data_IF_242674735076
#
_entry.id   IF_242674735076
#
_cell.length_a   1.000
_cell.length_b   1.000
_cell.length_c   1.000
_cell.angle_alpha   90.00
_cell.angle_beta   90.00
_cell.angle_gamma   90.00
#
_symmetry.space_group_name_H-M   'P 1'
#
loop_
_entity.id
_entity.type
_entity.pdbx_description
1 polymer ?
#
# COMPACT_ATOMS: atom_id res chain seq x y z
N UNK A 1 -21.19 -67.29 -39.80
CA UNK A 1 -19.96 -66.96 -39.54
C UNK A 1 -19.79 -65.44 -39.56
N UNK A 2 -18.97 -65.43 -38.01
CA UNK A 2 -17.94 -64.25 -37.15
C UNK A 2 -19.58 -63.76 -36.22
N UNK A 3 -19.91 -63.41 -34.71
CA UNK A 3 -20.21 -63.12 -34.19
C UNK A 3 -19.94 -61.75 -33.89
N UNK A 4 -20.68 -60.93 -33.21
CA UNK A 4 -20.72 -59.56 -33.02
C UNK A 4 -20.34 -59.52 -31.48
N UNK A 5 -19.00 -59.19 -30.93
CA UNK A 5 -19.23 -59.05 -29.46
C UNK A 5 -19.17 -57.77 -29.11
N UNK A 6 -20.30 -57.47 -28.11
CA UNK A 6 -20.22 -55.86 -27.74
C UNK A 6 -20.11 -55.70 -26.41
N UNK A 7 -18.47 -55.21 -26.15
CA UNK A 7 -17.58 -54.98 -25.03
C UNK A 7 -18.42 -54.35 -23.77
N UNK A 8 -17.66 -54.25 -23.08
CA UNK A 8 -18.59 -53.96 -21.66
C UNK A 8 -18.47 -52.36 -21.51
N UNK A 9 -19.63 -51.59 -21.52
CA UNK A 9 -20.09 -50.20 -21.23
C UNK A 9 -19.47 -49.69 -19.67
N UNK A 10 -18.12 -49.35 -19.34
CA UNK A 10 -18.07 -49.04 -18.65
C UNK A 10 -18.59 -47.91 -17.91
N UNK A 11 -19.71 -47.71 -17.01
CA UNK A 11 -19.74 -46.65 -16.04
C UNK A 11 -18.81 -46.33 -14.97
N UNK A 12 -18.30 -44.87 -15.45
CA UNK A 12 -17.84 -44.26 -14.31
C UNK A 12 -18.69 -44.25 -13.44
N UNK A 13 -18.74 -44.67 -11.95
CA UNK A 13 -19.10 -44.45 -10.85
C UNK A 13 -18.51 -42.93 -10.53
N UNK A 14 -19.03 -41.72 -9.89
CA UNK A 14 -18.87 -40.19 -9.30
C UNK A 14 -18.23 -41.06 -7.95
N UNK A 15 -17.36 -39.93 -8.36
CA UNK A 15 -16.03 -40.19 -7.07
C UNK A 15 -17.13 -39.83 -5.71
N UNK A 16 -16.62 -40.93 -4.72
CA UNK A 16 -17.87 -40.00 -3.30
C UNK A 16 -17.77 -39.12 -2.96
N UNK A 17 -18.21 -37.78 -2.53
CA UNK A 17 -17.61 -36.43 -2.23
C UNK A 17 -17.21 -37.04 -0.67
N UNK A 18 -15.86 -36.05 -1.08
CA UNK A 18 -15.31 -36.07 0.57
C UNK A 18 -15.93 -36.00 1.71
N UNK A 19 -16.33 -36.68 2.27
CA UNK A 19 -16.71 -36.65 3.89
C UNK A 19 -16.59 -35.41 4.72
N UNK A 20 -17.71 -34.29 4.41
CA UNK A 20 -17.47 -32.78 4.96
C UNK A 20 -16.68 -33.46 6.41
N UNK A 21 -16.15 -32.92 6.71
CA UNK A 21 -15.08 -33.09 8.32
C UNK A 21 -15.71 -32.22 9.33
N UNK A 22 -16.32 -32.57 10.07
CA UNK A 22 -17.25 -31.99 11.45
C UNK A 22 -15.95 -30.84 12.00
N UNK A 23 -16.00 -29.57 11.49
CA UNK A 23 -15.31 -28.63 12.51
C UNK A 23 -14.43 -27.87 11.91
N UNK A 24 -14.24 -27.66 10.47
CA UNK A 24 -13.27 -26.81 9.74
C UNK A 24 -14.29 -25.26 8.78
N UNK A 25 -13.87 -24.43 8.65
CA UNK A 25 -14.40 -23.49 7.65
C UNK A 25 -13.86 -23.95 6.55
N UNK A 26 -14.91 -23.26 5.39
CA UNK A 26 -14.73 -23.05 4.49
C UNK A 26 -13.53 -21.72 3.68
N UNK A 27 -12.36 -22.31 3.39
CA UNK A 27 -11.34 -20.68 3.40
C UNK A 27 -11.29 -20.79 1.78
N UNK A 28 -10.90 -19.54 1.04
CA UNK A 28 -10.53 -19.36 -0.24
C UNK A 28 -8.91 -18.38 0.12
N UNK A 29 -8.33 -19.53 0.21
CA UNK A 29 -6.82 -18.43 -0.11
C UNK A 29 -6.70 -17.91 -1.31
N UNK A 30 -6.22 -16.64 -1.22
CA UNK A 30 -5.67 -15.64 -2.62
C UNK A 30 -4.44 -15.98 -2.50
N UNK A 31 -4.01 -16.91 -3.28
CA UNK A 31 -2.60 -17.22 -3.66
C UNK A 31 -1.68 -16.30 -4.97
N UNK A 32 -0.81 -15.50 -4.24
CA UNK A 32 -0.23 -14.99 -5.69
C UNK A 32 1.06 -15.31 -6.09
N UNK A 33 1.15 -16.76 -5.92
CA UNK A 33 2.70 -17.24 -6.40
C UNK A 33 4.20 -16.79 -5.82
N UNK A 34 3.76 -16.40 -4.26
CA UNK A 34 4.99 -16.26 -3.45
C UNK A 34 4.71 -16.72 -2.43
N UNK A 35 6.03 -17.25 -1.71
CA UNK A 35 5.97 -17.76 -0.44
C UNK A 35 5.14 -17.50 0.27
N UNK A 36 5.06 -16.37 0.63
CA UNK A 36 3.72 -16.25 1.94
C UNK A 36 2.33 -16.46 1.96
N UNK A 37 1.79 -16.38 0.26
CA UNK A 37 0.24 -16.79 -0.04
C UNK A 37 0.38 -18.41 0.18
N UNK A 38 1.60 -19.00 0.23
CA UNK A 38 1.57 -20.76 0.30
C UNK A 38 1.60 -21.04 1.05
N UNK A 39 3.05 -20.22 2.31
CA UNK A 39 2.37 -20.67 3.82
C UNK A 39 1.20 -20.62 4.42
N UNK A 40 0.64 -18.85 3.93
CA UNK A 40 -0.80 -18.78 4.58
C UNK A 40 -1.47 -20.12 4.40
N UNK A 41 -2.23 -20.39 3.18
CA UNK A 41 -2.83 -21.60 2.62
C UNK A 41 -2.27 -23.06 3.45
N UNK A 42 -1.14 -23.03 3.38
CA UNK A 42 -0.27 -24.40 3.97
C UNK A 42 -1.30 -24.39 5.62
N UNK A 43 -0.81 -23.49 6.09
CA UNK A 43 -1.23 -23.29 7.85
C UNK A 43 -3.06 -23.60 7.49
N UNK A 44 -3.77 -23.33 6.85
CA UNK A 44 -4.88 -23.01 6.76
C UNK A 44 -5.69 -24.93 6.70
N UNK A 45 -5.01 -25.49 5.90
CA UNK A 45 -5.00 -26.80 5.29
C UNK A 45 -4.69 -27.51 6.92
N UNK A 46 -3.81 -27.31 7.45
CA UNK A 46 -2.71 -27.80 8.44
C UNK A 46 -4.00 -27.67 9.91
N UNK A 47 -4.58 -26.52 10.11
CA UNK A 47 -5.22 -26.30 11.30
C UNK A 47 -7.32 -27.02 10.41
N UNK A 48 -6.87 -27.89 9.68
CA UNK A 48 -7.80 -28.71 9.42
C UNK A 48 -9.25 -28.07 8.55
N UNK A 49 -9.05 -26.78 8.17
CA UNK A 49 -9.88 -26.50 6.81
C UNK A 49 -9.62 -26.81 5.29
N UNK A 50 -11.37 -26.73 4.80
CA UNK A 50 -11.84 -26.98 3.58
C UNK A 50 -11.33 -25.49 2.90
N UNK A 51 -9.68 -25.77 2.33
CA UNK A 51 -8.96 -24.62 2.06
C UNK A 51 -9.60 -24.70 0.26
N UNK A 52 -9.49 -23.91 -0.87
CA UNK A 52 -9.61 -23.37 -2.17
C UNK A 52 -8.84 -22.29 -2.35
N UNK A 53 -7.24 -22.77 -3.16
CA UNK A 53 -6.54 -22.05 -3.94
C UNK A 53 -7.44 -21.01 -5.15
N UNK A 54 -6.90 -19.59 -5.21
CA UNK A 54 -7.40 -19.01 -5.86
C UNK A 54 -6.11 -17.75 -6.60
N UNK A 55 -5.94 -17.68 -7.38
CA UNK A 55 -5.20 -16.93 -8.09
C UNK A 55 -5.72 -15.74 -8.69
N UNK A 56 -4.97 -14.37 -8.59
CA UNK A 56 -5.88 -12.90 -9.60
C UNK A 56 -5.06 -13.20 -10.49
N UNK A 57 -5.85 -12.76 -11.88
CA UNK A 57 -5.64 -12.39 -13.02
C UNK A 57 -5.39 -11.33 -12.75
N UNK A 58 -4.61 -10.17 -12.89
CA UNK A 58 -4.64 -8.68 -13.02
C UNK A 58 -4.60 -7.98 -13.77
N UNK A 59 -3.64 -8.82 -14.89
CA UNK A 59 -2.58 -7.97 -16.01
C UNK A 59 -3.43 -8.89 -17.00
N UNK A 60 -3.85 -7.91 -18.37
CA UNK A 60 -4.28 -8.32 -19.78
C UNK A 60 -2.59 -7.87 -20.96
N UNK A 61 -1.90 -7.34 -20.35
CA UNK A 61 -0.42 -7.10 -20.73
C UNK A 61 0.16 -8.02 -21.31
N UNK A 62 0.86 -8.38 -22.70
CA UNK A 62 1.27 -9.34 -23.03
C UNK A 62 2.69 -9.21 -22.67
N UNK A 63 2.91 -8.34 -22.07
CA UNK A 63 4.59 -8.06 -21.24
C UNK A 63 4.55 -8.19 -19.54
N UNK A 64 2.93 -8.55 -19.56
CA UNK A 64 3.60 -9.10 -17.51
C UNK A 64 3.61 -10.57 -17.86
N UNK A 65 3.70 -11.37 -19.39
CA UNK A 65 4.17 -12.59 -19.43
C UNK A 65 5.47 -12.82 -19.76
N UNK A 66 6.22 -11.84 -19.02
CA UNK A 66 7.45 -12.02 -19.86
C UNK A 66 8.19 -12.89 -18.31
N UNK A 67 9.25 -13.51 -18.79
CA UNK A 67 10.02 -14.19 -17.24
C UNK A 67 11.01 -13.07 -16.75
N UNK A 68 10.35 -12.60 -15.68
CA UNK A 68 11.16 -12.08 -14.74
C UNK A 68 10.40 -10.67 -14.19
N UNK A 69 9.05 -10.64 -14.12
CA UNK A 69 8.52 -9.74 -13.82
C UNK A 69 8.61 -9.61 -12.72
N UNK A 70 8.50 -8.04 -11.81
CA UNK A 70 8.83 -7.87 -10.53
C UNK A 70 7.22 -7.47 -9.56
N UNK A 71 6.56 -8.04 -10.48
CA UNK A 71 4.87 -8.03 -10.01
C UNK A 71 4.42 -9.45 -9.68
N UNK A 72 3.40 -9.42 -8.63
CA UNK A 72 2.99 -10.59 -8.24
C UNK A 72 1.64 -11.64 -8.91
N UNK A 73 1.25 -10.89 -10.47
CA UNK A 73 0.44 -10.97 -11.60
C UNK A 73 0.97 -11.29 -12.94
N UNK A 74 2.00 -12.05 -12.89
CA UNK A 74 2.80 -13.03 -14.42
C UNK A 74 2.14 -14.18 -14.46
N UNK A 75 2.14 -14.76 -15.46
CA UNK A 75 1.89 -16.03 -16.02
C UNK A 75 2.38 -17.00 -15.32
N UNK A 76 4.01 -17.03 -14.46
CA UNK A 76 5.06 -17.67 -14.01
C UNK A 76 4.23 -18.16 -12.28
N UNK A 77 3.80 -16.66 -11.66
CA UNK A 77 3.42 -16.60 -10.68
C UNK A 77 1.77 -17.70 -10.59
N UNK A 78 1.18 -17.41 -11.36
CA UNK A 78 -0.30 -17.85 -11.72
C UNK A 78 0.22 -19.83 -11.69
N UNK A 79 1.49 -20.07 -12.32
CA UNK A 79 1.86 -21.65 -12.22
C UNK A 79 2.37 -21.82 -11.36
N UNK A 80 3.16 -21.02 -10.36
CA UNK A 80 3.51 -21.23 -8.99
C UNK A 80 2.48 -21.42 -7.93
N UNK A 81 1.75 -20.48 -7.96
CA UNK A 81 0.45 -20.59 -6.98
C UNK A 81 -0.03 -22.10 -7.42
N UNK A 82 -0.68 -22.52 -8.71
CA UNK A 82 -0.94 -23.82 -8.85
C UNK A 82 -0.04 -25.10 -8.67
N UNK A 83 2.03 -24.61 -8.72
CA UNK A 83 2.31 -25.98 -8.23
C UNK A 83 2.44 -26.09 -6.19
N UNK A 84 2.23 -24.82 -5.86
CA UNK A 84 1.81 -24.59 -4.52
C UNK A 84 0.61 -25.23 -3.85
N UNK A 85 -0.49 -25.34 -4.58
CA UNK A 85 -2.11 -25.73 -4.25
C UNK A 85 -1.96 -27.68 -4.82
N UNK A 86 -0.93 -27.90 -5.97
CA UNK A 86 -0.89 -29.15 -6.03
C UNK A 86 -0.07 -29.90 -4.79
N UNK A 87 0.69 -29.54 -4.00
CA UNK A 87 1.91 -29.64 -3.41
C UNK A 87 1.00 -29.83 -1.81
N UNK A 88 0.03 -28.92 -1.77
CA UNK A 88 -0.92 -28.68 -0.38
C UNK A 88 -2.02 -29.98 -0.87
N UNK A 89 -2.37 -30.43 -1.82
CA UNK A 89 -3.56 -30.92 -2.59
C UNK A 89 -4.96 -30.50 -2.62
N UNK A 90 -5.16 -28.88 -2.38
CA UNK A 90 -6.34 -28.57 -2.83
C UNK A 90 -6.50 -27.98 -3.71
N UNK A 91 -7.86 -27.52 -4.35
CA UNK A 91 -8.61 -26.89 -5.25
C UNK A 91 -8.06 -25.68 -5.59
N UNK A 92 -7.63 -25.11 -7.11
CA UNK A 92 -7.43 -24.33 -6.98
C UNK A 92 -7.86 -23.59 -8.40
N UNK A 93 -8.14 -22.47 -8.66
CA UNK A 93 -8.73 -21.56 -9.78
C UNK A 93 -8.41 -20.12 -9.93
N UNK A 94 -8.35 -20.05 -11.07
CA UNK A 94 -7.60 -18.26 -11.39
C UNK A 94 -8.93 -17.64 -11.71
N UNK A 95 -8.93 -16.65 -11.37
CA UNK A 95 -10.18 -15.81 -11.61
C UNK A 95 -9.49 -14.04 -12.40
N UNK A 96 -10.16 -13.90 -13.61
CA UNK A 96 -9.94 -13.13 -14.28
C UNK A 96 -10.05 -11.44 -13.36
N UNK A 97 -9.39 -10.89 -13.35
CA UNK A 97 -10.17 -9.36 -12.36
C UNK A 97 -9.50 -8.01 -13.12
N UNK A 98 -8.74 -8.62 -14.29
CA UNK A 98 -7.52 -7.51 -15.31
C UNK A 98 -9.10 -6.70 -15.24
N UNK A 99 -9.91 -6.26 -15.59
CA UNK A 99 -10.96 -5.34 -15.93
C UNK A 99 -11.06 -4.10 -14.77
N UNK A 100 -11.69 -4.66 -13.63
CA UNK A 100 -11.90 -4.10 -12.39
C UNK A 100 -10.31 -3.55 -12.04
N UNK A 101 -9.08 -4.47 -12.14
CA UNK A 101 -8.05 -3.99 -11.46
C UNK A 101 -7.47 -2.66 -12.27
N UNK A 102 -7.90 -2.51 -14.08
CA UNK A 102 -7.36 -1.61 -14.82
C UNK A 102 -8.16 -0.21 -14.24
N UNK A 103 -9.50 -0.42 -13.99
CA UNK A 103 -10.34 0.95 -13.71
C UNK A 103 -10.08 1.21 -12.57
N UNK A 104 -10.30 0.52 -11.41
CA UNK A 104 -10.45 0.87 -10.17
C UNK A 104 -8.72 1.16 -9.19
N UNK A 105 -7.62 0.29 -10.42
CA UNK A 105 -6.72 0.72 -9.56
C UNK A 105 -5.31 1.42 -10.71
N UNK A 106 -5.33 1.03 -11.69
CA UNK A 106 -4.68 1.55 -12.64
C UNK A 106 -4.99 2.83 -13.25
N UNK A 107 -6.40 3.11 -13.88
CA UNK A 107 -6.56 4.80 -14.22
C UNK A 107 -7.04 5.13 -12.92
N UNK A 108 -7.13 5.13 -11.40
CA UNK A 108 -6.76 5.72 -10.54
C UNK A 108 -5.24 6.10 -10.05
N UNK A 109 -4.44 5.48 -9.97
CA UNK A 109 -3.13 5.70 -10.52
C UNK A 109 -2.73 6.43 -10.90
N UNK A 110 -3.44 6.45 -12.27
CA UNK A 110 -3.02 7.78 -13.45
C UNK A 110 -4.13 8.84 -13.32
N UNK A 111 -4.96 9.21 -12.61
CA UNK A 111 -5.67 10.01 -12.44
C UNK A 111 -4.84 10.76 -11.29
N UNK A 112 -4.62 10.30 -10.57
CA UNK A 112 -4.11 10.79 -8.64
C UNK A 112 -2.90 11.97 -9.59
N UNK A 113 -2.01 10.75 -10.28
CA UNK A 113 -0.48 11.40 -10.58
C UNK A 113 -0.64 12.63 -11.94
N UNK A 114 -1.42 12.45 -12.78
CA UNK A 114 -2.19 13.98 -13.52
C UNK A 114 -2.83 15.01 -12.45
N UNK A 115 -3.42 14.65 -11.46
CA UNK A 115 -3.91 15.40 -10.11
C UNK A 115 -2.45 16.10 -9.44
N UNK A 116 -1.37 15.34 -9.21
CA UNK A 116 -0.28 15.91 -9.18
C UNK A 116 0.19 15.42 -7.53
N UNK A 117 -1.06 14.42 -7.01
CA UNK A 117 -0.60 13.52 -6.24
C UNK A 117 -0.08 12.31 -6.43
N UNK A 118 0.47 11.68 -5.46
CA UNK A 118 1.22 10.73 -5.23
C UNK A 118 0.77 9.35 -4.53
N UNK A 119 -0.09 8.63 -5.17
CA UNK A 119 -0.68 7.66 -4.86
C UNK A 119 -0.37 6.33 -4.28
N UNK A 120 -1.32 5.47 -3.41
CA UNK A 120 -0.69 4.09 -3.21
C UNK A 120 -1.35 3.10 -3.88
N UNK A 121 -0.85 2.42 -4.67
CA UNK A 121 -1.82 1.57 -5.92
C UNK A 121 -1.92 0.06 -4.71
N UNK A 122 -1.37 -0.19 -4.01
CA UNK A 122 -1.07 -1.36 -3.07
C UNK A 122 -2.46 -1.24 -1.86
N UNK A 123 -2.48 0.15 -1.82
CA UNK A 123 -4.04 0.36 -0.39
C UNK A 123 -5.31 -0.07 -1.86
N UNK A 124 -5.05 1.11 -2.50
CA UNK A 124 -6.11 0.86 -3.63
C UNK A 124 -6.63 -0.69 -3.98
N UNK A 125 -5.59 -1.70 -4.31
CA UNK A 125 -5.74 -3.02 -4.79
C UNK A 125 -6.18 -3.68 -3.74
N UNK A 126 -5.79 -3.41 -2.31
CA UNK A 126 -6.50 -4.23 -1.23
C UNK A 126 -7.81 -3.54 -0.87
N UNK A 127 -8.22 -2.16 -0.70
CA UNK A 127 -9.39 -1.48 -0.67
C UNK A 127 -10.43 -2.74 -1.82
N UNK A 128 -10.01 -2.69 -3.28
CA UNK A 128 -11.13 -2.64 -4.32
C UNK A 128 -11.11 -3.88 -4.70
N UNK A 129 -10.18 -4.56 -4.89
CA UNK A 129 -9.20 -5.63 -5.60
C UNK A 129 -9.90 -7.06 -4.30
N UNK A 130 -8.94 -7.14 -3.59
CA UNK A 130 -8.48 -8.45 -2.39
C UNK A 130 -9.47 -8.23 -1.92
N UNK A 131 -10.24 -6.97 -1.28
CA UNK A 131 -11.21 -7.25 -0.27
C UNK A 131 -12.42 -6.55 -0.24
N UNK A 132 -12.68 -5.94 -1.55
CA UNK A 132 -14.17 -5.96 -1.90
C UNK A 132 -13.84 -7.54 -3.34
N UNK A 133 -13.79 -7.12 -4.31
CA UNK A 133 -14.18 -7.65 -5.65
C UNK A 133 -14.00 -9.50 -4.86
N UNK A 134 -12.87 -9.97 -4.29
CA UNK A 134 -12.61 -11.20 -4.16
C UNK A 134 -13.03 -11.42 -2.67
N UNK A 135 -13.22 -11.34 -1.77
CA UNK A 135 -13.97 -11.64 -0.50
C UNK A 135 -15.63 -11.12 -0.79
N UNK A 136 -16.12 -10.47 -1.79
CA UNK A 136 -17.58 -10.39 -1.68
C UNK A 136 -17.71 -11.25 -2.64
N UNK A 137 -17.18 -12.42 -3.87
CA UNK A 137 -16.93 -13.38 -4.41
C UNK A 137 -17.04 -14.46 -3.69
N UNK A 138 -15.94 -14.63 -2.74
CA UNK A 138 -15.57 -15.74 -2.30
C UNK A 138 -17.13 -16.04 -1.23
N UNK A 139 -17.40 -14.95 -0.03
CA UNK A 139 -18.77 -14.98 -0.03
C UNK A 139 -19.95 -15.63 -0.43
N UNK A 140 -20.18 -14.95 -1.51
CA UNK A 140 -21.21 -14.92 -2.56
C UNK A 140 -20.91 -16.85 -3.05
N UNK A 141 -19.81 -17.42 -3.36
CA UNK A 141 -19.78 -18.71 -3.24
C UNK A 141 -19.67 -19.86 -2.23
N UNK A 142 -19.76 -19.24 -0.80
CA UNK A 142 -20.56 -20.08 0.28
C UNK A 142 -18.97 -20.28 0.95
N UNK A 143 -18.02 -19.14 0.70
CA UNK A 143 -16.48 -19.40 1.71
C UNK A 143 -16.70 -18.45 2.81
N UNK A 144 -16.23 -18.97 3.89
CA UNK A 144 -16.42 -18.38 5.38
C UNK A 144 -15.69 -17.29 5.64
N UNK A 145 -14.09 -17.67 5.02
CA UNK A 145 -13.42 -16.55 4.72
C UNK A 145 -12.46 -16.31 3.86
N UNK A 146 -11.42 -15.63 3.59
CA UNK A 146 -10.79 -15.34 2.66
C UNK A 146 -9.15 -15.05 3.41
N UNK A 147 -8.34 -16.08 3.32
CA UNK A 147 -6.69 -16.07 3.56
C UNK A 147 -6.22 -15.42 2.30
N UNK A 148 -5.39 -14.57 2.78
CA UNK A 148 -3.81 -14.29 2.52
C UNK A 148 -2.61 -13.95 2.94
N UNK A 149 -1.83 -14.04 2.36
CA UNK A 149 0.02 -14.19 2.87
C UNK A 149 0.17 -13.10 3.46
N UNK A 150 -0.40 -11.99 4.21
CA UNK A 150 -0.29 -10.59 4.41
C UNK A 150 0.71 -10.92 5.98
N UNK A 151 1.20 -10.34 6.65
CA UNK A 151 1.71 -9.95 7.99
C UNK A 151 1.42 -8.76 8.32
N UNK A 152 -0.11 -9.07 9.32
CA UNK A 152 -0.48 -8.52 10.34
C UNK A 152 -1.46 -9.28 11.20
N UNK A 153 -1.52 -9.00 12.05
CA UNK A 153 -2.68 -10.02 13.18
C UNK A 153 -3.95 -9.67 13.12
N UNK A 154 -4.92 -10.37 13.03
CA UNK A 154 -6.32 -10.37 13.58
C UNK A 154 -6.26 -10.41 15.37
N UNK A 155 -7.30 -10.31 15.84
CA UNK A 155 -7.21 -10.28 17.01
C UNK A 155 -8.75 -10.13 17.75
N UNK A 156 -9.35 -11.05 18.15
CA UNK A 156 -10.77 -10.96 18.59
C UNK A 156 -10.69 -9.95 19.87
N UNK A 157 -10.98 -8.74 19.37
CA UNK A 157 -11.67 -7.65 21.07
C UNK A 157 -12.79 -7.82 21.28
N UNK A 158 -13.43 -6.31 22.01
CA UNK A 158 -14.44 -6.38 23.32
C UNK A 158 -15.86 -6.21 21.77
N UNK A 159 -15.30 -5.55 20.53
CA UNK A 159 -15.92 -4.60 19.60
C UNK A 159 -15.80 -5.58 18.42
N UNK A 160 -15.38 -6.84 18.38
CA UNK A 160 -15.59 -7.81 17.19
C UNK A 160 -13.74 -7.75 16.96
N UNK A 161 -13.38 -8.26 15.61
CA UNK A 161 -11.82 -8.34 15.09
C UNK A 161 -11.14 -7.16 15.46
N UNK A 162 -9.98 -7.20 15.86
CA UNK A 162 -9.30 -6.30 15.81
C UNK A 162 -7.96 -6.17 14.72
N UNK A 163 -7.57 -5.36 13.72
CA UNK A 163 -6.68 -5.08 12.97
C UNK A 163 -5.32 -4.71 13.92
N UNK A 164 -3.98 -5.90 13.85
CA UNK A 164 -2.92 -5.48 14.39
C UNK A 164 -1.81 -5.15 13.54
N UNK A 165 -0.46 -4.58 13.92
CA UNK A 165 0.68 -4.74 13.93
C UNK A 165 1.12 -6.20 13.66
N UNK A 166 2.15 -6.61 12.51
CA UNK A 166 2.56 -8.12 13.07
C UNK A 166 3.83 -7.93 13.71
N UNK A 167 4.33 -9.05 14.43
CA UNK A 167 5.81 -9.18 15.13
C UNK A 167 6.86 -8.85 14.61
N UNK A 168 6.79 -8.87 13.29
CA UNK A 168 8.25 -8.51 12.01
C UNK A 168 7.59 -7.11 11.43
N UNK A 169 8.14 -6.01 12.43
CA UNK A 169 8.08 -4.84 11.95
C UNK A 169 8.59 -4.45 10.59
N UNK A 170 9.59 -5.16 9.79
CA UNK A 170 10.03 -4.93 8.46
C UNK A 170 9.23 -5.30 7.78
N UNK A 171 8.53 -6.48 7.93
CA UNK A 171 6.88 -7.16 7.37
C UNK A 171 5.66 -6.49 7.10
N UNK A 172 5.50 -5.89 8.57
CA UNK A 172 4.57 -4.75 9.12
C UNK A 172 3.65 -4.65 7.51
N UNK A 173 2.36 -5.24 7.46
CA UNK A 173 1.34 -4.16 6.22
C UNK A 173 -0.28 -4.62 7.05
N UNK A 174 0.15 -3.92 8.35
CA UNK A 174 -1.33 -3.23 8.88
C UNK A 174 -1.47 -2.16 8.09
N UNK A 175 -0.41 -0.82 7.79
CA UNK A 175 -0.63 0.50 7.32
C UNK A 175 -1.28 -0.09 5.51
N UNK A 176 -1.35 -1.02 5.16
CA UNK A 176 -1.71 -1.03 3.88
C UNK A 176 -3.44 -1.83 3.80
N UNK A 177 -3.81 -2.21 5.05
CA UNK A 177 -4.82 -3.24 5.55
C UNK A 177 -5.42 -2.39 6.30
N UNK A 178 -4.89 -0.68 6.28
CA UNK A 178 -5.87 0.23 7.25
C UNK A 178 -6.92 0.63 6.84
N UNK A 179 -6.71 0.39 5.30
CA UNK A 179 -8.48 0.62 4.73
C UNK A 179 -9.62 -0.59 4.45
N UNK A 180 -9.41 -1.76 5.83
CA UNK A 180 -10.40 -2.50 5.38
C UNK A 180 -11.54 -2.17 7.13
N UNK A 181 -12.88 -2.74 6.50
CA UNK A 181 -13.72 -2.29 7.27
C UNK A 181 -14.00 -3.47 8.51
N UNK A 182 -14.76 -3.53 9.22
CA UNK A 182 -15.32 -4.30 10.28
C UNK A 182 -15.71 -5.70 9.68
N UNK A 183 -16.21 -5.50 8.58
CA UNK A 183 -17.18 -6.79 7.89
C UNK A 183 -15.57 -7.30 7.65
N UNK A 184 -15.33 -6.80 6.52
CA UNK A 184 -13.25 -7.41 5.54
C UNK A 184 -12.81 -7.86 6.75
N UNK A 185 -12.53 -7.51 7.97
CA UNK A 185 -11.73 -8.02 9.14
C UNK A 185 -12.48 -8.96 9.16
N UNK A 186 -14.04 -9.17 9.40
CA UNK A 186 -14.57 -10.51 10.76
C UNK A 186 -14.17 -11.79 9.22
N UNK A 187 -14.44 -11.28 7.63
CA UNK A 187 -14.45 -12.45 6.96
C UNK A 187 -12.92 -12.60 6.38
N UNK A 188 -11.48 -12.08 6.90
CA UNK A 188 -10.08 -12.36 7.02
C UNK A 188 -9.45 -13.26 7.65
N UNK A 189 -8.81 -13.95 7.21
CA UNK A 189 -7.34 -14.66 7.93
C UNK A 189 -6.31 -14.18 7.54
N UNK A 190 -5.22 -13.89 8.27
CA UNK A 190 -3.88 -13.61 8.27
C UNK A 190 -2.87 -14.39 8.71
N UNK A 191 -2.59 -15.56 8.31
CA UNK A 191 -2.04 -16.54 8.94
C UNK A 191 -0.42 -16.24 9.38
N UNK A 192 0.26 -15.53 9.09
CA UNK A 192 1.55 -15.02 8.88
C UNK A 192 1.86 -14.16 9.99
N UNK A 193 1.08 -13.47 10.81
CA UNK A 193 1.35 -12.24 11.68
C UNK A 193 2.34 -12.18 12.96
N UNK A 194 2.17 -13.76 12.93
CA UNK A 194 2.80 -14.27 14.70
C UNK A 194 4.16 -14.39 13.85
N UNK A 195 4.34 -14.62 12.88
CA UNK A 195 6.05 -15.60 12.54
C UNK A 195 6.81 -14.68 11.72
N UNK A 196 7.69 -14.25 12.16
CA UNK A 196 8.82 -13.43 11.15
C UNK A 196 9.34 -13.91 9.59
N UNK A 197 9.51 -13.14 8.69
CA UNK A 197 9.41 -13.91 7.32
C UNK A 197 10.64 -14.80 7.43
N UNK A 198 12.23 -15.10 7.81
CA UNK A 198 12.80 -16.35 7.37
C UNK A 198 12.33 -17.53 7.77
N UNK A 199 11.36 -17.50 8.85
CA UNK A 199 10.84 -18.94 9.74
C UNK A 199 9.75 -19.17 8.58
N UNK A 200 9.11 -18.50 8.13
CA UNK A 200 7.95 -18.25 6.75
C UNK A 200 9.02 -19.11 5.74
N UNK A 201 9.62 -18.56 5.38
CA UNK A 201 10.50 -19.31 4.55
C UNK A 201 11.34 -20.39 4.36
N UNK A 202 11.68 -21.04 5.64
CA UNK A 202 12.48 -22.06 6.03
C UNK A 202 10.93 -22.94 6.76
N UNK A 203 10.15 -22.91 6.62
CA UNK A 203 8.00 -23.92 7.20
C UNK A 203 8.73 -24.00 5.53
N UNK A 204 8.47 -23.13 4.37
CA UNK A 204 8.09 -23.51 2.94
C UNK A 204 8.94 -24.81 2.26
N UNK A 205 10.17 -24.16 2.61
CA UNK A 205 11.19 -24.91 2.25
C UNK A 205 10.71 -26.69 2.82
N UNK A 206 10.79 -26.46 4.06
CA UNK A 206 10.45 -27.94 5.00
C UNK A 206 9.38 -28.64 4.34
N UNK A 207 8.39 -27.85 4.11
CA UNK A 207 6.98 -28.29 2.99
C UNK A 207 7.36 -28.57 1.63
N UNK A 208 8.75 -28.55 1.19
CA UNK A 208 8.62 -28.99 -0.32
C UNK A 208 7.97 -27.67 -1.59
N UNK A 209 8.17 -26.56 -0.65
CA UNK A 209 7.17 -25.63 -1.61
C UNK A 209 8.05 -24.93 -2.20
N UNK A 210 8.40 -24.72 -3.77
CA UNK A 210 9.71 -24.02 -4.69
C UNK A 210 9.62 -22.97 -4.85
N UNK A 211 8.71 -22.20 -4.06
CA UNK A 211 8.61 -20.49 -3.86
C UNK A 211 9.00 -20.13 -3.00
N UNK A 212 9.86 -21.32 -1.86
CA UNK A 212 11.00 -20.87 -0.94
C UNK A 212 11.46 -19.62 -1.13
N UNK A 213 12.70 -19.70 -1.85
CA UNK A 213 13.87 -18.70 -2.31
C UNK A 213 13.31 -18.01 -3.53
N UNK A 214 12.16 -17.46 -3.55
CA UNK A 214 11.47 -16.66 -4.78
C UNK A 214 11.59 -15.20 -3.86
N UNK A 215 11.96 -13.97 -4.30
CA UNK A 215 12.80 -12.92 -4.17
C UNK A 215 10.83 -12.01 -3.60
N UNK A 216 10.90 -11.24 -2.42
CA UNK A 216 9.50 -9.95 -2.41
C UNK A 216 9.11 -9.47 -3.41
N UNK A 217 8.12 -9.41 -3.63
CA UNK A 217 7.77 -8.09 -4.92
C UNK A 217 7.43 -7.24 -3.88
N UNK A 218 8.65 -6.01 -4.43
CA UNK A 218 8.48 -4.74 -4.02
C UNK A 218 8.14 -3.56 -4.79
N UNK A 219 8.19 -4.06 -5.83
CA UNK A 219 8.07 -2.50 -6.63
C UNK A 219 6.40 -2.81 -7.18
N UNK A 220 5.62 -1.47 -8.00
CA UNK A 220 4.56 -1.99 -8.18
C UNK A 220 3.76 -2.72 -9.25
N UNK A 221 3.14 -3.45 -8.99
CA UNK A 221 2.88 -5.50 -9.44
C UNK A 221 2.65 -4.76 -10.78
N UNK A 222 1.94 -3.46 -11.58
CA UNK A 222 1.44 -3.60 -13.15
C UNK A 222 2.60 -2.91 -13.96
N UNK A 223 3.87 -2.22 -13.39
CA UNK A 223 4.76 -1.82 -13.58
C UNK A 223 6.30 -2.63 -13.75
N UNK A 224 6.11 -3.57 -14.49
CA UNK A 224 7.11 -4.87 -14.42
C UNK A 224 8.68 -4.33 -14.89
N UNK A 225 8.64 -3.31 -15.39
CA UNK A 225 10.58 -3.03 -15.63
C UNK A 225 10.55 -2.15 -14.24
N UNK A 226 9.51 -1.77 -13.15
CA UNK A 226 9.69 -0.59 -12.21
C UNK A 226 10.08 0.89 -12.84
N UNK A 227 9.92 1.19 -13.75
CA UNK A 227 10.00 2.45 -14.09
C UNK A 227 8.73 3.42 -14.39
N UNK A 228 8.14 3.67 -13.28
CA UNK A 228 7.15 4.49 -12.92
C UNK A 228 6.91 5.62 -13.92
N UNK A 229 8.21 6.64 -13.70
CA UNK A 229 7.99 7.36 -14.64
C UNK A 229 7.86 6.81 -16.02
N UNK A 230 8.50 6.44 -16.72
CA UNK A 230 8.13 5.85 -18.04
C UNK A 230 6.83 5.11 -18.56
N UNK A 231 6.37 4.67 -17.26
CA UNK A 231 4.93 4.38 -17.35
C UNK A 231 4.19 5.45 -17.63
N UNK A 232 4.14 6.41 -16.83
CA UNK A 232 3.27 7.72 -16.59
C UNK A 232 3.49 8.41 -17.66
N UNK A 233 4.61 8.59 -18.11
CA UNK A 233 5.07 9.47 -19.64
C UNK A 233 4.69 8.59 -20.69
N UNK A 234 4.00 7.78 -21.20
CA UNK A 234 3.22 6.78 -22.33
C UNK A 234 1.86 6.80 -21.58
N UNK A 235 1.46 7.82 -20.71
CA UNK A 235 -0.33 7.66 -20.02
C UNK A 235 -0.67 9.18 -20.35
N UNK A 236 0.22 10.03 -19.29
CA UNK A 236 0.20 11.10 -19.57
C UNK A 236 0.46 12.38 -20.49
N UNK A 237 1.60 11.64 -20.99
CA UNK A 237 2.32 12.46 -22.42
C UNK A 237 3.53 13.31 -21.28
N UNK A 238 4.13 13.58 -22.56
CA UNK A 238 5.48 14.50 -21.34
C UNK A 238 5.07 16.14 -21.71
N UNK A 239 5.34 16.93 -20.66
CA UNK A 239 4.45 18.41 -20.46
C UNK A 239 5.85 19.11 -19.81
N UNK A 240 6.93 19.32 -20.36
CA UNK A 240 7.80 20.09 -20.01
C UNK A 240 7.63 21.17 -18.85
N UNK A 241 8.72 21.81 -18.18
CA UNK A 241 8.32 22.89 -17.29
C UNK A 241 9.33 23.18 -16.23
N UNK A 242 9.07 24.34 -15.84
CA UNK A 242 10.45 24.85 -15.23
C UNK A 242 10.41 24.23 -13.87
N UNK A 243 11.41 24.38 -13.26
CA UNK A 243 11.43 23.66 -11.49
C UNK A 243 12.26 25.36 -11.27
N UNK A 244 10.90 25.46 -9.91
CA UNK A 244 11.29 26.67 -9.62
C UNK A 244 11.45 27.00 -8.07
N UNK A 245 12.43 27.79 -7.28
CA UNK A 245 12.44 27.84 -5.68
C UNK A 245 11.36 28.12 -5.27
N UNK A 246 11.26 28.53 -3.73
CA UNK A 246 10.32 29.35 -3.08
C UNK A 246 9.92 30.33 -3.19
N UNK A 247 10.63 31.34 -4.08
CA UNK A 247 10.52 32.58 -4.80
C UNK A 247 10.12 33.02 -5.82
N UNK A 248 9.86 31.35 -6.63
CA UNK A 248 10.24 31.74 -7.82
C UNK A 248 11.03 32.13 -9.22
N UNK A 249 12.01 31.67 -8.51
CA UNK A 249 13.15 31.87 -9.34
C UNK A 249 13.65 30.35 -10.39
N UNK A 250 13.69 30.11 -11.21
CA UNK A 250 13.57 29.33 -12.04
C UNK A 250 15.15 28.61 -12.25
N UNK A 251 15.62 27.26 -11.48
CA UNK A 251 16.75 26.71 -10.76
C UNK A 251 17.16 25.62 -11.94
N UNK A 252 15.74 24.60 -12.78
CA UNK A 252 15.95 23.83 -13.22
C UNK A 252 14.93 24.03 -14.50
N UNK A 253 14.51 22.40 -15.23
CA UNK A 253 13.67 22.34 -16.15
C UNK A 253 13.41 20.52 -15.41
N UNK A 254 12.05 20.20 -16.27
CA UNK A 254 11.75 18.95 -16.31
C UNK A 254 11.11 18.55 -17.53
N UNK A 255 10.71 17.12 -17.29
CA UNK A 255 10.09 16.45 -18.55
C UNK A 255 8.53 16.34 -18.54
N UNK A 256 8.50 16.60 -17.17
CA UNK A 256 7.25 16.29 -16.78
C UNK A 256 7.18 16.00 -15.18
N UNK A 257 5.85 16.74 -14.70
CA UNK A 257 5.72 16.73 -13.03
C UNK A 257 4.92 15.54 -12.37
N UNK A 258 4.94 14.49 -13.58
CA UNK A 258 5.05 12.87 -12.97
C UNK A 258 5.98 12.10 -12.58
N UNK A 259 7.51 12.77 -12.97
CA UNK A 259 8.61 12.36 -12.69
C UNK A 259 9.25 12.45 -11.15
N UNK A 260 8.36 13.83 -10.58
CA UNK A 260 8.42 13.76 -9.17
C UNK A 260 7.23 13.29 -7.67
N UNK A 261 7.65 13.47 -6.90
CA UNK A 261 7.64 13.38 -5.70
C UNK A 261 7.41 14.23 -4.69
N UNK A 262 6.45 14.69 -3.78
CA UNK A 262 6.89 15.66 -2.34
C UNK A 262 8.02 14.91 -1.93
N UNK A 263 8.99 15.84 -1.28
CA UNK A 263 10.23 15.33 -0.70
C UNK A 263 11.21 14.89 -1.43
N UNK A 264 11.02 14.13 -2.70
CA UNK A 264 12.26 13.73 -3.49
C UNK A 264 13.46 15.09 -3.56
N UNK A 265 14.66 13.83 -3.44
CA UNK A 265 16.00 14.82 -3.07
C UNK A 265 16.70 14.68 -4.72
N UNK A 266 16.99 13.24 -5.22
CA UNK A 266 17.54 12.72 -5.99
C UNK A 266 16.82 12.77 -7.30
N UNK A 267 17.67 12.98 -8.47
CA UNK A 267 16.76 13.06 -9.42
C UNK A 267 16.69 14.65 -10.07
N UNK A 268 16.88 15.59 -9.42
CA UNK A 268 16.29 16.47 -9.74
C UNK A 268 16.60 17.62 -10.68
N UNK A 269 18.78 16.76 -11.24
CA UNK A 269 19.02 17.15 -12.17
C UNK A 269 19.07 18.82 -12.02
N UNK A 270 19.42 19.58 -10.88
CA UNK A 270 19.27 21.35 -10.86
C UNK A 270 20.68 21.77 -11.40
N UNK A 271 20.35 22.87 -12.35
CA UNK A 271 21.81 23.37 -12.86
C UNK A 271 22.31 24.29 -12.04
N UNK A 272 21.72 24.83 -11.22
CA UNK A 272 22.13 26.14 -9.93
C UNK A 272 22.12 25.39 -8.59
N UNK A 273 23.18 25.38 -8.31
CA UNK A 273 23.22 25.33 -6.25
C UNK A 273 22.53 26.10 -5.51
N UNK A 274 22.15 25.52 -4.64
CA UNK A 274 21.50 26.65 -3.71
C UNK A 274 22.49 27.72 -3.11
N UNK A 275 22.01 28.84 -2.89
CA UNK A 275 23.48 29.61 -2.19
C UNK A 275 23.98 29.32 -1.24
N UNK A 276 22.91 28.51 -0.16
CA UNK A 276 24.08 27.92 0.70
C UNK A 276 24.56 26.41 0.55
N UNK A 277 24.70 25.90 -0.57
CA UNK A 277 25.04 24.70 -0.68
C UNK A 277 24.87 23.46 -0.65
N UNK A 278 23.14 23.65 -0.10
CA UNK A 278 22.55 22.63 1.03
C UNK A 278 21.55 21.71 -0.31
N UNK A 279 21.14 20.48 -0.31
CA UNK A 279 20.38 20.11 -1.02
C UNK A 279 19.16 20.43 -1.18
N UNK A 280 18.55 20.49 -2.52
CA UNK A 280 17.24 21.41 -2.11
C UNK A 280 16.08 19.67 -2.39
N UNK A 281 14.85 19.91 -2.08
CA UNK A 281 13.73 18.99 -2.42
C UNK A 281 12.77 19.15 -2.54
N UNK A 282 12.01 18.18 -3.72
CA UNK A 282 10.25 18.66 -3.97
C UNK A 282 9.48 19.04 -3.16
N UNK A 283 8.99 20.59 -3.04
CA UNK A 283 7.91 21.22 -1.82
C UNK A 283 6.84 20.77 -2.43
N UNK A 284 6.76 21.06 -3.68
CA UNK A 284 4.94 20.95 -4.50
C UNK A 284 4.98 20.61 -5.71
N UNK A 285 3.86 20.28 -6.34
CA UNK A 285 4.06 19.83 -7.66
C UNK A 285 2.24 20.38 -8.08
N UNK A 286 2.73 21.27 -8.83
CA UNK A 286 1.55 21.91 -10.20
C UNK A 286 1.51 21.60 -10.97
N UNK A 287 0.68 20.25 -11.77
CA UNK A 287 0.32 19.88 -12.82
C UNK A 287 -0.01 20.93 -13.96
N UNK A 288 -1.20 21.82 -13.27
CA UNK A 288 -1.83 22.75 -13.92
C UNK A 288 -0.76 23.79 -14.41
N UNK A 289 0.41 24.07 -14.03
CA UNK A 289 1.31 25.12 -14.57
C UNK A 289 2.75 24.29 -14.71
N UNK A 290 2.29 23.19 -14.85
CA UNK A 290 3.25 22.57 -15.24
C UNK A 290 4.71 22.78 -14.10
N UNK A 291 4.76 23.48 -13.17
CA UNK A 291 5.52 23.42 -12.33
C UNK A 291 5.68 22.56 -11.04
N UNK A 292 7.21 22.24 -10.87
CA UNK A 292 7.67 21.88 -9.64
C UNK A 292 8.32 22.96 -8.65
N UNK A 293 8.15 23.24 -7.59
CA UNK A 293 9.13 23.89 -6.97
C UNK A 293 9.90 22.90 -5.46
N UNK A 294 10.59 23.50 -5.46
CA UNK A 294 11.74 23.14 -4.48
C UNK A 294 12.81 23.90 -3.37
N UNK A 295 12.88 23.27 -2.21
CA UNK A 295 13.55 24.10 -1.31
C UNK A 295 14.20 23.37 -0.63
N UNK A 296 14.49 23.99 0.34
CA UNK A 296 15.23 23.44 1.70
C UNK A 296 13.88 21.97 2.89
N UNK A 297 15.33 21.64 2.89
CA UNK A 297 14.30 20.40 3.79
C UNK A 297 13.07 20.69 4.87
N UNK A 298 13.29 22.14 5.88
CA UNK A 298 12.30 22.43 6.68
C UNK A 298 11.12 22.77 6.38
N UNK A 299 11.12 23.06 4.39
CA UNK A 299 9.55 24.15 3.86
C UNK A 299 8.95 22.34 4.12
N UNK A 300 9.44 21.19 4.04
CA UNK A 300 8.76 19.70 4.26
C UNK A 300 7.82 19.80 5.34
N UNK A 301 8.06 20.74 6.37
CA UNK A 301 7.51 20.20 7.83
C UNK A 301 5.56 20.18 7.09
N UNK A 302 5.14 19.60 7.93
CA UNK A 302 3.33 19.81 7.78
C UNK A 302 3.53 19.46 9.25
N UNK A 303 2.25 20.30 9.86
CA UNK A 303 2.01 19.51 10.92
C UNK A 303 0.16 19.67 11.14
N UNK A 304 -0.42 20.20 10.10
CA UNK A 304 -1.67 19.83 10.05
C UNK A 304 -1.89 18.95 8.57
N UNK A 305 -2.85 17.88 8.66
CA UNK A 305 -3.38 17.06 7.49
C UNK A 305 -5.00 17.12 6.99
N UNK A 306 -5.07 17.51 6.45
CA UNK A 306 -7.04 17.44 5.46
C UNK A 306 -6.95 15.95 5.00
N UNK A 307 -7.60 15.03 5.62
CA UNK A 307 -8.07 13.56 4.82
C UNK A 307 -9.46 13.38 4.69
N UNK A 308 -9.72 13.03 3.32
CA UNK A 308 -11.02 12.23 3.06
C UNK A 308 -10.88 10.57 2.59
N UNK A 309 -12.29 10.61 2.50
CA UNK A 309 -12.55 8.92 2.69
C UNK A 309 -12.54 8.17 3.73
N UNK A 310 -12.42 8.23 5.04
CA UNK A 310 -12.64 7.53 6.27
C UNK A 310 -13.19 6.56 6.09
N UNK A 311 -12.34 5.33 6.96
CA UNK A 311 -12.44 4.53 6.86
C UNK A 311 -12.07 3.65 8.39
N UNK A 312 -13.16 3.16 9.12
CA UNK A 312 -13.18 2.72 10.81
C UNK A 312 -13.08 1.41 10.35
N UNK A 313 -12.16 1.06 11.19
CA UNK A 313 -11.96 -0.72 11.26
C UNK A 313 -12.76 -1.36 12.57
N UNK A 314 -13.48 -0.18 13.66
CA UNK A 314 -14.50 -0.23 14.78
C UNK A 314 -14.75 1.19 14.66
N UNK A 315 -16.23 1.30 15.50
CA UNK A 315 -16.68 2.99 15.95
C UNK A 315 -15.89 3.40 16.93
N UNK A 316 -14.70 4.29 16.64
CA UNK A 316 -13.76 5.15 17.37
C UNK A 316 -14.40 6.06 18.58
N UNK A 317 -15.76 5.93 18.72
CA UNK A 317 -16.89 6.33 20.35
C UNK A 317 -16.90 8.06 19.51
N UNK A 318 -17.43 8.41 20.54
CA UNK A 318 -17.77 10.21 20.39
C UNK A 318 -16.26 11.46 20.93
N UNK A 319 -16.07 11.93 19.94
CA UNK A 319 -14.96 12.79 20.07
C UNK A 319 -13.87 12.85 19.39
N UNK A 320 -12.98 14.16 20.01
CA UNK A 320 -11.62 13.68 19.21
C UNK A 320 -10.89 12.52 19.80
N UNK A 321 -10.11 11.37 18.57
CA UNK A 321 -9.39 10.96 18.98
C UNK A 321 -7.80 11.52 19.30
N UNK A 322 -7.32 10.42 20.02
CA UNK A 322 -5.62 10.58 20.43
C UNK A 322 -4.83 9.86 20.18
N UNK A 323 -3.32 9.65 19.38
CA UNK A 323 -3.10 8.87 19.47
C UNK A 323 -1.55 8.54 18.70
N UNK A 324 -1.29 7.50 17.74
CA UNK A 324 -0.48 7.97 16.83
C UNK A 324 -0.71 7.52 15.41
N UNK A 325 -0.34 8.32 14.59
CA UNK A 325 -0.62 8.27 12.83
C UNK A 325 0.49 7.93 12.32
N UNK A 326 0.28 7.28 11.31
CA UNK A 326 1.24 6.83 10.31
C UNK A 326 1.15 7.39 8.97
N UNK A 327 1.95 8.04 8.45
CA UNK A 327 1.55 8.77 7.08
C UNK A 327 2.44 7.91 5.60
N UNK A 328 2.88 6.96 6.10
CA UNK A 328 3.45 6.00 4.65
C UNK A 328 3.91 4.89 5.30
N UNK A 329 4.12 3.72 4.61
CA UNK A 329 3.99 2.44 4.88
C UNK A 329 5.36 2.40 5.93
N UNK A 330 6.62 2.86 5.41
CA UNK A 330 7.62 2.57 5.51
C UNK A 330 8.03 3.66 7.02
N UNK A 331 7.34 4.29 7.12
CA UNK A 331 7.26 5.56 8.28
C UNK A 331 7.11 5.36 9.96
N UNK A 332 7.61 6.05 10.62
CA UNK A 332 7.71 6.15 11.99
C UNK A 332 5.90 7.07 12.24
N UNK A 333 5.95 6.34 13.30
CA UNK A 333 4.65 6.43 14.00
C UNK A 333 4.25 8.24 14.37
N UNK A 334 3.84 8.67 14.17
CA UNK A 334 3.39 10.70 14.72
C UNK A 334 2.31 11.04 15.48
N UNK A 335 2.54 11.33 17.11
CA UNK A 335 2.04 11.26 17.70
C UNK A 335 0.65 12.43 17.04
N UNK A 336 -0.47 12.34 17.26
CA UNK A 336 -1.45 13.34 16.75
C UNK A 336 -2.61 13.41 17.59
N UNK A 337 -3.43 14.56 17.00
CA UNK A 337 -4.74 14.48 17.25
C UNK A 337 -5.82 14.46 16.23
N UNK A 338 -7.05 13.67 16.10
CA UNK A 338 -8.12 13.47 15.07
C UNK A 338 -9.36 13.78 15.30
N UNK A 339 -9.69 14.64 14.67
CA UNK A 339 -11.53 15.11 14.39
C UNK A 339 -11.59 14.90 13.20
N UNK A 340 -12.86 14.08 13.42
CA UNK A 340 -13.81 13.79 12.62
C UNK A 340 -15.04 14.29 12.27
N UNK A 341 -15.08 14.63 10.85
CA UNK A 341 -16.29 15.91 10.37
C UNK A 341 -17.31 15.34 9.19
N UNK A 342 -18.00 14.42 9.65
CA UNK A 342 -18.38 13.26 8.33
C UNK A 342 -17.47 12.64 7.91
N UNK A 343 -17.28 12.94 6.19
CA UNK A 343 -16.26 12.29 5.08
C UNK A 343 -14.83 12.96 5.39
N UNK A 344 -14.78 14.13 6.41
CA UNK A 344 -13.34 14.34 6.25
C UNK A 344 -12.54 14.62 7.98
N UNK A 345 -11.26 14.31 8.01
CA UNK A 345 -10.38 14.71 9.16
C UNK A 345 -9.90 15.28 8.94
N UNK A 346 -9.63 16.32 10.62
CA UNK A 346 -9.08 16.91 10.66
C UNK A 346 -7.49 16.59 11.40
N UNK A 347 -6.33 16.05 11.00
CA UNK A 347 -5.17 15.74 11.68
C UNK A 347 -4.20 16.76 12.37
N UNK A 348 -3.96 16.96 13.40
CA UNK A 348 -2.90 17.75 14.36
C UNK A 348 -1.65 16.81 14.58
N UNK A 349 -0.88 16.95 13.54
CA UNK A 349 0.63 16.47 14.72
C UNK A 349 1.02 16.92 15.57
N UNK A 350 1.74 16.70 16.86
CA UNK A 350 1.98 16.80 17.94
C UNK A 350 3.86 17.27 17.52
N UNK A 351 4.07 17.03 16.63
CA UNK A 351 5.54 17.14 16.32
C UNK A 351 5.67 17.06 14.56
N UNK A 352 6.22 18.48 13.69
CA UNK A 352 6.31 17.83 12.64
C UNK A 352 6.29 16.77 11.22
N UNK A 353 6.28 16.61 10.84
CA UNK A 353 6.49 15.37 9.80
C UNK A 353 6.88 16.20 8.57
N UNK A 354 7.95 15.04 7.52
CA UNK A 354 8.42 15.49 6.42
C UNK A 354 7.90 14.44 5.83
N UNK A 355 8.07 14.89 4.02
CA UNK A 355 7.72 13.77 2.62
C UNK A 355 6.06 13.23 3.25
N UNK A 356 5.21 13.99 3.71
CA UNK A 356 3.58 13.46 3.94
C UNK A 356 2.93 14.36 2.33
N UNK A 357 2.82 13.20 1.21
CA UNK A 357 2.55 13.54 0.32
C UNK A 357 0.71 13.46 -0.16
N UNK A 358 0.00 14.56 -0.66
CA UNK A 358 -1.27 13.89 -0.78
C UNK A 358 -1.68 12.96 -1.57
N UNK A 359 -2.52 11.84 -1.96
CA UNK A 359 -2.82 10.57 -2.19
C UNK A 359 -2.36 9.72 -1.22
N UNK A 360 -1.40 9.58 -0.65
CA UNK A 360 -0.73 8.42 0.62
C UNK A 360 -2.02 8.79 1.63
N UNK A 361 -1.97 7.68 2.61
CA UNK A 361 -2.62 7.20 3.59
C UNK A 361 -2.31 8.24 5.00
N UNK A 362 -3.67 8.67 5.58
CA UNK A 362 -2.80 8.40 7.18
C UNK A 362 -3.44 7.54 8.18
N UNK A 363 -2.58 6.71 8.45
CA UNK A 363 -3.43 5.70 9.46
C UNK A 363 -3.46 5.65 10.71
N UNK A 364 -4.31 5.56 11.71
CA UNK A 364 -4.37 5.73 13.50
C UNK A 364 -4.18 4.81 14.14
N UNK A 365 -3.13 4.41 15.16
CA UNK A 365 -2.62 3.13 15.98
C UNK A 365 -3.16 3.81 17.45
N UNK A 366 -3.07 2.87 17.88
CA UNK A 366 -3.12 2.78 19.47
C UNK A 366 -2.14 1.38 19.54
N UNK A 367 -1.41 1.60 19.73
CA UNK A 367 -0.17 0.94 20.11
C UNK A 367 0.27 0.14 18.75
N UNK A 368 -0.17 -1.30 19.14
CA UNK A 368 -0.55 -1.94 18.25
C UNK A 368 -1.51 -2.18 16.66
N UNK A 369 -2.76 -1.80 17.48
CA UNK A 369 -4.04 -1.60 16.67
C UNK A 369 -4.02 -0.40 15.85
N UNK A 370 -4.55 -1.06 14.99
CA UNK A 370 -4.89 -0.33 13.65
C UNK A 370 -6.71 0.31 14.12
N UNK A 371 -6.88 1.81 14.34
CA UNK A 371 -8.39 2.19 14.52
C UNK A 371 -9.16 2.50 13.14
N UNK A 372 -8.30 3.13 12.15
CA UNK A 372 -8.80 3.83 11.25
C UNK A 372 -7.63 4.02 9.85
N UNK A 373 -8.37 4.75 8.86
CA UNK A 373 -7.36 5.19 7.92
C UNK A 373 -8.66 5.84 7.27
N UNK A 374 -7.62 7.18 6.81
CA UNK A 374 -7.98 8.17 5.59
C UNK A 374 -7.32 8.45 4.33
N UNK A 375 -7.80 9.05 2.85
CA UNK A 375 -6.36 9.62 2.08
C UNK A 375 -5.99 11.14 2.13
N UNK A 376 -5.02 11.37 2.65
CA UNK A 376 -4.51 12.69 2.76
C UNK A 376 -4.83 13.24 1.27
N UNK A 377 -5.45 14.20 1.35
CA UNK A 377 -6.00 15.05 0.60
C UNK A 377 -5.37 16.61 0.63
N UNK A 378 -4.97 17.21 1.64
CA UNK A 378 -3.81 18.06 2.12
C UNK A 378 -3.14 18.23 3.46
N UNK A 379 -2.08 19.08 3.09
CA UNK A 379 -0.63 18.63 3.89
C UNK A 379 -0.35 19.83 4.04
N UNK A 380 -0.58 20.38 5.47
CA UNK A 380 -0.01 22.08 5.72
C UNK A 380 0.91 22.24 6.88
N UNK A 381 1.95 23.33 6.58
CA UNK A 381 2.66 23.35 7.55
C UNK A 381 1.99 24.44 8.44
N UNK A 382 1.66 24.48 10.12
CA UNK A 382 1.42 25.57 10.84
C UNK A 382 2.36 26.70 10.85
N UNK A 383 1.84 28.20 10.12
CA UNK A 383 2.33 29.40 10.02
C UNK A 383 2.81 29.93 11.43
N UNK A 384 2.22 29.30 12.61
CA UNK A 384 2.37 29.54 14.23
C UNK A 384 3.81 29.40 14.48
N UNK A 385 4.65 29.43 13.84
CA UNK A 385 6.14 29.50 14.47
C UNK A 385 7.08 30.64 14.20
N UNK A 386 6.85 31.94 14.71
CA UNK A 386 8.09 32.56 14.55
C UNK A 386 8.94 32.65 14.90
N UNK A 387 10.12 31.38 14.39
CA UNK A 387 11.51 30.79 14.61
C UNK A 387 12.56 31.50 13.88
N UNK A 388 11.97 33.34 13.77
CA UNK A 388 13.87 33.57 13.37
C UNK A 388 13.53 35.39 13.54
N UNK A 389 13.13 35.57 14.58
CA UNK A 389 13.55 37.04 15.24
C UNK A 389 15.18 37.08 15.46
N UNK A 390 15.81 37.27 14.50
CA UNK A 390 17.42 37.26 14.63
C UNK A 390 16.87 38.46 15.45
N UNK A 391 17.49 39.26 16.92
CA UNK A 391 17.84 40.02 17.14
C UNK A 391 18.92 40.78 16.70
N UNK A 392 18.52 42.38 15.86
CA UNK A 392 19.19 43.04 15.28
C UNK A 392 19.90 43.74 16.59
N UNK A 393 21.63 44.05 16.17
CA UNK A 393 22.06 44.36 17.48
C UNK A 393 21.93 46.18 17.90
N UNK A 394 20.76 46.35 19.12
CA UNK A 394 20.53 47.98 19.37
C UNK A 394 21.86 48.50 18.94
N UNK A 395 21.91 49.80 18.00
CA UNK A 395 22.86 50.52 17.96
C UNK A 395 22.35 51.47 19.31
N UNK A 396 23.62 51.48 20.06
CA UNK A 396 24.03 52.28 21.28
C UNK A 396 24.48 53.56 20.49
N UNK A 397 23.94 54.79 20.18
CA UNK A 397 24.08 56.16 20.10
C UNK A 397 24.44 56.80 21.06
N UNK A 398 25.94 56.87 21.48
CA UNK A 398 26.08 58.25 22.37
C UNK A 398 27.75 57.93 22.32
N UNK A 399 28.13 59.40 21.60
CA UNK A 399 29.63 59.93 21.70
C UNK A 399 29.65 61.03 21.38
N UNK A 400 29.49 61.90 21.61
CA UNK A 400 29.63 63.46 21.43
C UNK A 400 31.28 63.93 20.89
N UNK A 401 31.08 65.07 20.01
CA UNK A 401 32.69 65.15 20.20
C UNK A 401 32.72 66.85 20.64
N UNK A 402 33.54 66.76 22.08
CA UNK A 402 34.41 68.36 22.55
C UNK A 402 35.15 68.31 21.60
N UNK A 403 34.53 69.89 20.76
CA UNK A 403 35.22 70.49 20.18
C UNK A 403 34.94 72.04 20.25
N UNK A 404 36.55 72.63 21.53
CA UNK A 404 35.93 73.83 21.94
C UNK A 404 36.82 75.22 20.65
N UNK A 405 36.16 75.87 20.59
CA UNK A 405 36.55 77.12 20.78
C UNK A 405 35.29 77.94 20.09
#
# INVERSE_FOLDING_TARGET
MVGARTGPTVTRQPLPAPAGSLGGMKVLAAMSGGVDSAVAAARMVDAGHEVTGVHLALSRNPQSFRSGSRGCCSREDAHDARRAADVLGIPFYVWDLSERFAEDVVEDFVAEYAAGRTPNPCLRCNEKIKFSAVLERGVALGFDRVVTGHYARLVEGPGGVELHRAVDAAKDQSYVLGVLGPEQLARSAFPLGETPKPEVRAEAAARGLLVADKPDSHDICFIADGDTAGFLASRLGRRPGPIVDQDGTRVGEHEGTHSFTVGQRRGLRLGVPAEDGRPRFVLDISPVDATVVVGPREALQVDRIEAVRPTWTQDPGPGPWSGEVQLRAHGEPVPADVRAEGDRWQVRLHRPATGVAPGQAVVLYAGTRVVGSATIDRAVADRAHPGSAVDAPVADGSRSPVGAR
#
